data_IF_331951412162
#
_entry.id   IF_331951412162
#
_cell.length_a   1.000
_cell.length_b   1.000
_cell.length_c   1.000
_cell.angle_alpha   90.00
_cell.angle_beta   90.00
_cell.angle_gamma   90.00
#
_symmetry.space_group_name_H-M   'P 1'
#
loop_
_entity.id
_entity.type
_entity.pdbx_description
1 polymer ?
#
# COMPACT_ATOMS: atom_id res chain seq x y z
N UNK A 1 3.16 -5.16 -7.18
CA UNK A 1 1.91 -4.00 -7.33
C UNK A 1 1.30 -4.23 -8.16
N UNK A 2 -0.33 -4.31 -8.22
CA UNK A 2 -1.31 -4.96 -9.18
C UNK A 2 -1.70 -3.10 -9.27
N UNK A 3 -2.09 -2.92 -10.56
CA UNK A 3 -3.20 -1.77 -10.47
C UNK A 3 -4.58 -2.25 -10.27
N UNK A 4 -5.30 -0.98 -9.75
CA UNK A 4 -6.88 -0.89 -9.50
C UNK A 4 -7.29 0.22 -10.52
N UNK A 5 -8.50 -0.84 -11.22
CA UNK A 5 -9.41 -0.22 -12.40
C UNK A 5 -10.35 1.18 -11.79
N UNK A 6 -10.47 1.04 -10.30
CA UNK A 6 -11.01 2.38 -9.27
C UNK A 6 -9.93 3.59 -9.45
N UNK A 7 -8.73 3.20 -9.39
CA UNK A 7 -7.97 3.88 -8.86
C UNK A 7 -6.40 4.00 -9.51
N UNK A 8 -6.43 4.35 -10.78
CA UNK A 8 -5.05 3.86 -11.55
C UNK A 8 -4.28 5.02 -11.44
N UNK A 9 -4.35 6.00 -11.39
CA UNK A 9 -3.30 7.26 -10.79
C UNK A 9 -2.76 7.18 -9.30
N UNK A 10 -3.42 6.71 -8.27
CA UNK A 10 -2.86 6.22 -7.21
C UNK A 10 -2.25 5.02 -7.00
N UNK A 11 -3.05 4.00 -7.80
CA UNK A 11 -1.92 2.71 -8.04
C UNK A 11 -0.61 2.69 -8.77
N UNK A 12 -0.07 3.61 -9.65
CA UNK A 12 0.67 3.77 -10.35
C UNK A 12 1.48 4.59 -9.86
N UNK A 13 1.21 6.17 -8.82
CA UNK A 13 2.07 6.24 -8.07
C UNK A 13 2.30 5.48 -6.29
N UNK A 14 1.93 4.75 -6.31
CA UNK A 14 2.31 3.94 -5.48
C UNK A 14 3.14 2.91 -5.61
N UNK A 15 3.18 2.50 -7.17
CA UNK A 15 4.03 1.52 -7.31
C UNK A 15 5.47 2.19 -7.68
N UNK A 16 5.46 3.66 -8.10
CA UNK A 16 6.83 4.49 -8.27
C UNK A 16 6.98 4.68 -6.93
N UNK A 17 6.48 4.83 -5.97
CA UNK A 17 7.50 4.90 -4.54
C UNK A 17 7.74 3.80 -4.47
N UNK A 18 7.73 2.37 -4.19
CA UNK A 18 7.59 1.59 -4.14
C UNK A 18 9.21 1.03 -4.82
N UNK A 19 9.27 1.51 -5.84
CA UNK A 19 9.94 1.48 -6.63
C UNK A 19 11.56 1.61 -6.34
N UNK A 20 10.92 3.26 -6.13
CA UNK A 20 12.29 4.03 -5.82
C UNK A 20 12.79 4.08 -4.64
N UNK A 21 12.09 3.69 -3.33
CA UNK A 21 12.91 3.17 -1.67
C UNK A 21 13.71 2.07 -2.38
N UNK A 22 12.85 1.23 -3.58
CA UNK A 22 14.47 -0.32 -3.19
C UNK A 22 15.07 0.35 -4.33
N UNK A 23 15.35 1.03 -5.30
CA UNK A 23 16.55 1.94 -5.59
C UNK A 23 17.39 2.81 -5.07
N UNK A 24 16.81 3.92 -3.66
CA UNK A 24 17.27 4.52 -3.40
C UNK A 24 18.38 3.17 -1.95
N UNK A 25 17.69 2.48 -1.82
CA UNK A 25 18.10 1.18 -0.70
C UNK A 25 19.47 0.76 -1.50
N UNK A 26 19.38 0.16 -2.37
CA UNK A 26 19.77 -0.12 -3.25
C UNK A 26 21.57 0.28 -3.06
N UNK A 27 21.11 2.10 -3.59
CA UNK A 27 22.24 3.40 -3.34
C UNK A 27 22.68 2.93 -2.94
N UNK A 28 22.08 2.94 -1.29
CA UNK A 28 22.94 3.55 -0.43
C UNK A 28 23.69 1.97 0.21
N UNK A 29 23.10 1.52 -0.15
CA UNK A 29 24.15 -0.11 0.53
C UNK A 29 25.41 -0.49 -0.45
N UNK A 30 24.96 0.02 -2.21
CA UNK A 30 26.30 0.03 -2.70
C UNK A 30 27.41 1.15 -2.42
N UNK A 31 26.82 2.42 -1.56
CA UNK A 31 27.63 3.51 -1.70
C UNK A 31 28.04 3.02 0.29
N UNK A 32 27.66 2.45 0.70
CA UNK A 32 27.95 2.40 2.37
C UNK A 32 27.50 3.50 3.01
N UNK A 33 26.30 4.43 2.81
CA UNK A 33 25.96 5.32 3.58
C UNK A 33 25.54 5.35 5.00
N UNK A 34 24.86 3.97 5.16
CA UNK A 34 24.82 3.43 6.71
C UNK A 34 23.42 3.77 6.59
N UNK A 35 22.14 4.17 5.46
CA UNK A 35 21.11 5.10 5.50
C UNK A 35 20.21 3.55 5.67
N UNK A 36 18.72 3.65 6.37
CA UNK A 36 17.83 2.72 6.53
C UNK A 36 16.63 2.95 6.08
N UNK A 37 16.07 2.40 5.30
CA UNK A 37 14.94 2.96 4.59
C UNK A 37 13.67 1.49 5.37
N UNK A 38 12.16 2.45 5.40
CA UNK A 38 11.55 1.72 6.13
C UNK A 38 10.20 2.06 5.10
N UNK A 39 9.30 1.28 3.99
CA UNK A 39 8.34 1.13 3.66
C UNK A 39 7.64 1.06 4.47
N UNK A 40 6.28 1.70 5.20
CA UNK A 40 5.37 1.91 5.85
C UNK A 40 4.32 1.61 5.32
N UNK A 41 3.54 0.44 4.91
CA UNK A 41 2.00 0.27 4.25
C UNK A 41 0.81 0.12 4.83
N UNK A 42 0.46 0.71 5.92
CA UNK A 42 -0.83 0.81 6.35
C UNK A 42 -2.00 0.43 5.26
N UNK A 43 -3.00 -0.35 5.74
CA UNK A 43 -4.40 -0.29 5.23
C UNK A 43 -4.98 0.84 5.42
N UNK A 44 -6.33 0.77 5.79
CA UNK A 44 -7.19 1.65 5.65
C UNK A 44 -6.93 2.12 7.22
N UNK A 45 -6.68 3.72 7.41
CA UNK A 45 -6.64 4.37 8.34
C UNK A 45 -8.16 5.32 8.95
N UNK A 46 -8.64 5.72 10.06
CA UNK A 46 -9.61 6.96 10.08
C UNK A 46 -9.32 7.84 10.49
N UNK A 47 -9.32 8.53 9.28
CA UNK A 47 -8.78 9.79 8.89
C UNK A 47 -9.99 10.78 8.63
N UNK A 48 -9.56 12.40 8.51
CA UNK A 48 -10.80 13.01 7.80
C UNK A 48 -10.93 13.06 6.20
N UNK A 49 -9.89 12.26 5.40
CA UNK A 49 -9.98 11.89 3.87
C UNK A 49 -10.79 10.62 3.71
N UNK A 50 -10.75 9.68 4.59
CA UNK A 50 -12.28 8.68 4.36
C UNK A 50 -13.31 8.75 5.56
N UNK A 51 -13.59 9.66 6.39
CA UNK A 51 -14.38 10.12 6.89
C UNK A 51 -15.76 10.35 6.03
N UNK A 52 -16.47 9.09 6.03
CA UNK A 52 -17.82 9.65 5.89
C UNK A 52 -18.23 8.00 5.04
N UNK A 53 -16.67 7.65 4.54
CA UNK A 53 -16.80 5.83 3.86
C UNK A 53 -16.62 4.85 4.56
N UNK A 54 -17.53 3.86 4.68
CA UNK A 54 -16.98 2.69 5.14
C UNK A 54 -16.14 2.26 4.26
N UNK A 55 -14.93 2.15 4.76
CA UNK A 55 -13.70 0.52 4.65
C UNK A 55 -14.07 0.06 5.68
N UNK A 56 -14.05 -1.44 5.26
CA UNK A 56 -13.36 -2.62 6.50
C UNK A 56 -12.26 -2.46 7.00
N UNK A 57 -11.84 -3.37 7.85
CA UNK A 57 -10.60 -3.01 8.62
C UNK A 57 -10.13 -1.35 8.97
N UNK A 58 -10.46 -0.51 9.02
CA UNK A 58 -10.06 0.87 9.69
C UNK A 58 -9.67 0.46 10.82
N UNK A 59 -8.20 0.95 10.99
CA UNK A 59 -7.02 1.20 11.93
C UNK A 59 -7.34 2.78 12.55
N UNK A 60 -6.91 2.58 13.76
CA UNK A 60 -7.27 3.65 14.17
C UNK A 60 -5.48 4.72 14.34
N UNK A 61 -4.95 6.32 14.17
CA UNK A 61 -3.81 6.84 13.79
C UNK A 61 -2.83 6.47 14.90
N UNK A 62 -3.38 6.44 15.76
CA UNK A 62 -2.59 6.22 16.89
C UNK A 62 -2.08 4.81 17.17
N UNK A 63 -2.93 3.67 16.84
CA UNK A 63 -2.56 2.54 16.46
C UNK A 63 -1.55 2.31 15.54
N UNK A 64 -1.61 2.77 14.48
CA UNK A 64 -0.56 3.19 13.09
C UNK A 64 0.71 3.79 13.17
N UNK A 65 0.72 4.52 14.13
CA UNK A 65 1.47 5.67 14.72
C UNK A 65 2.64 4.95 15.36
N UNK A 66 2.01 3.90 16.49
CA UNK A 66 2.81 3.04 17.11
C UNK A 66 3.62 2.05 16.33
N UNK A 67 3.07 1.62 15.73
CA UNK A 67 3.47 0.29 14.36
C UNK A 67 4.59 1.21 13.78
N UNK A 68 4.44 1.99 13.11
CA UNK A 68 5.54 2.71 12.45
C UNK A 68 6.74 3.15 13.91
N UNK A 69 6.49 3.87 14.98
CA UNK A 69 7.55 4.19 15.61
C UNK A 69 8.80 2.32 15.99
N UNK A 70 7.65 1.67 16.27
CA UNK A 70 8.24 0.02 16.37
C UNK A 70 9.27 -0.52 15.01
N UNK A 71 8.56 -0.38 13.72
CA UNK A 71 8.89 -0.55 12.67
C UNK A 71 10.59 0.08 12.68
N UNK A 72 10.18 1.36 12.61
CA UNK A 72 11.87 2.27 12.31
C UNK A 72 12.85 1.91 13.38
N UNK A 73 12.38 2.00 14.80
CA UNK A 73 13.41 1.43 15.93
C UNK A 73 13.86 -0.49 15.25
N UNK A 74 13.12 -1.23 14.46
CA UNK A 74 13.98 -2.45 14.35
C UNK A 74 14.37 -2.72 13.00
N UNK A 75 14.35 -1.08 12.58
CA UNK A 75 15.10 -1.09 10.87
C UNK A 75 14.38 -1.95 10.02
N UNK A 76 13.41 -2.33 9.84
CA UNK A 76 12.38 -3.15 9.16
C UNK A 76 12.44 -2.28 8.11
N UNK A 77 12.35 -3.48 6.86
CA UNK A 77 12.79 -2.98 5.39
C UNK A 77 11.27 -2.39 4.76
N UNK A 78 10.47 -3.62 5.16
CA UNK A 78 9.04 -3.08 4.63
C UNK A 78 7.49 -3.35 5.61
N UNK A 79 6.96 -2.67 6.43
CA UNK A 79 6.19 -3.19 7.29
C UNK A 79 4.66 -3.20 6.61
N UNK A 80 3.84 -4.17 7.06
CA UNK A 80 2.50 -4.14 6.50
C UNK A 80 1.61 -3.84 7.87
N UNK A 81 1.23 -2.73 8.31
CA UNK A 81 0.48 -2.59 9.50
C UNK A 81 -0.51 -3.97 9.32
N UNK A 82 -0.92 -4.18 10.19
CA UNK A 82 -2.12 -5.17 10.74
C UNK A 82 -2.09 -6.54 9.84
N UNK A 83 -2.06 -7.71 10.47
CA UNK A 83 -1.60 -8.98 10.29
C UNK A 83 -2.81 -9.65 9.35
N UNK A 84 -4.37 -9.02 9.40
CA UNK A 84 -5.16 -9.29 8.55
C UNK A 84 -4.86 -8.59 7.10
N UNK A 85 -4.23 -7.49 6.45
CA UNK A 85 -3.76 -6.80 5.59
C UNK A 85 -2.61 -7.79 5.31
N UNK A 86 -1.96 -8.08 5.83
CA UNK A 86 -0.37 -8.89 5.49
C UNK A 86 -1.21 -10.10 4.69
N UNK A 87 -1.89 -10.64 5.16
CA UNK A 87 -2.86 -11.99 4.52
C UNK A 87 -3.28 -12.02 3.35
N UNK A 88 -4.19 -10.76 3.42
CA UNK A 88 -4.83 -10.42 1.95
C UNK A 88 -3.71 -9.79 1.13
N UNK A 89 -2.93 -9.30 1.38
CA UNK A 89 -1.60 -8.86 0.44
C UNK A 89 -1.08 -10.29 -0.12
N UNK A 90 -0.71 -10.95 0.72
CA UNK A 90 -0.43 -12.13 0.25
C UNK A 90 -0.79 -12.93 -0.59
N UNK A 91 -2.15 -13.32 -0.27
CA UNK A 91 -3.14 -14.21 -0.70
C UNK A 91 -3.02 -13.11 -2.69
N UNK A 92 -2.94 -12.11 -2.78
CA UNK A 92 -3.72 -11.13 -3.86
C UNK A 92 -2.34 -11.21 -4.58
N UNK A 93 -0.98 -11.17 -4.12
CA UNK A 93 0.12 -11.48 -4.86
C UNK A 93 0.15 -13.13 -5.45
N UNK A 94 -0.19 -13.77 -5.13
CA UNK A 94 -0.78 -14.83 -5.30
C UNK A 94 -1.65 -15.20 -7.08
N UNK A 95 -2.57 -14.45 -7.04
CA UNK A 95 -3.65 -14.05 -8.29
C UNK A 95 -2.52 -14.28 -9.58
N UNK A 96 -2.14 -14.56 -10.29
CA UNK A 96 -1.77 -14.06 -11.90
C UNK A 96 -2.19 -12.46 -12.50
N UNK A 97 -1.48 -12.46 -13.01
CA UNK A 97 -1.82 -11.16 -13.65
C UNK A 97 -3.22 -11.01 -14.50
N UNK A 98 -2.98 -12.15 -15.44
CA UNK A 98 -3.98 -12.41 -16.68
C UNK A 98 -5.42 -12.78 -16.37
N UNK A 99 -5.50 -13.14 -14.72
CA UNK A 99 -6.57 -13.43 -13.79
C UNK A 99 -6.96 -12.02 -13.32
N UNK A 100 -5.94 -11.65 -12.77
CA UNK A 100 -6.23 -9.67 -12.18
C UNK A 100 -6.65 -8.88 -13.30
N UNK A 101 -6.43 -8.72 -14.78
CA UNK A 101 -6.70 -7.93 -15.59
C UNK A 101 -8.29 -8.05 -15.98
N UNK A 102 -9.11 -9.54 -15.53
CA UNK A 102 -10.13 -9.58 -15.49
C UNK A 102 -10.98 -9.63 -14.72
N UNK A 103 -10.74 -9.55 -13.59
CA UNK A 103 -11.05 -9.40 -12.04
C UNK A 103 -11.78 -7.89 -11.87
N UNK A 104 -13.24 -7.42 -11.99
CA UNK A 104 -14.00 -6.05 -11.39
C UNK A 104 -14.39 -6.51 -10.38
N UNK A 105 -13.60 -6.75 -8.89
CA UNK A 105 -13.52 -6.82 -7.81
C UNK A 105 -14.13 -5.42 -7.10
N UNK A 106 -13.82 -4.40 -7.83
CA UNK A 106 -14.60 -3.36 -7.29
C UNK A 106 -15.23 -2.49 -8.65
N UNK A 107 -16.91 -2.39 -8.19
CA UNK A 107 -17.16 -1.83 -9.18
C UNK A 107 -17.59 -0.64 -8.94
N UNK A 108 -16.84 0.01 -10.46
CA UNK A 108 -16.47 1.59 -10.51
C UNK A 108 -17.45 2.50 -9.91
N UNK A 109 -17.56 3.59 -9.23
CA UNK A 109 -18.32 4.53 -9.20
C UNK A 109 -19.17 4.87 -9.87
N UNK A 110 -20.19 5.12 -9.71
CA UNK A 110 -21.63 5.03 -11.05
C UNK A 110 -21.63 7.02 -11.42
N UNK A 111 -20.40 7.30 -10.96
CA UNK A 111 -20.36 9.03 -11.67
C UNK A 111 -19.21 8.83 -12.78
N UNK A 112 -18.76 7.72 -13.05
CA UNK A 112 -17.61 7.87 -14.07
C UNK A 112 -18.12 7.31 -15.54
N UNK A 113 -19.33 6.40 -15.00
CA UNK A 113 -20.15 5.65 -16.29
C UNK A 113 -20.40 6.95 -17.31
N UNK A 114 -20.23 8.10 -17.51
CA UNK A 114 -21.32 8.87 -18.23
C UNK A 114 -20.09 9.65 -18.92
N UNK A 115 -18.84 9.65 -18.96
CA UNK A 115 -17.19 9.99 -19.22
C UNK A 115 -16.92 9.37 -20.70
N UNK A 116 -17.50 8.04 -20.88
CA UNK A 116 -16.83 7.36 -22.00
C UNK A 116 -17.69 7.28 -23.13
#
# INVERSE_FOLDING_TARGET
VKGLGPAPSYSATKAFDNTYIQALEQLSNSRHLGIHFTDIRPGFVDTALISGSRFPMTMSPEYVARHIVKAIYHRRHVTVIDWRWRILVALWHLVPNCIWRHLTLIPLPKSEEKSV
#
